data_IF_117150660498
#
_entry.id   IF_117150660498
#
_cell.length_a   1.000
_cell.length_b   1.000
_cell.length_c   1.000
_cell.angle_alpha   90.00
_cell.angle_beta   90.00
_cell.angle_gamma   90.00
#
_symmetry.space_group_name_H-M   'P 1'
#
loop_
_entity.id
_entity.type
_entity.pdbx_description
1 polymer ?
#
# COMPACT_ATOMS: atom_id res chain seq x y z
N UNK A 1 -3.45 -36.95 40.77
CA UNK A 1 -3.84 -35.78 40.93
C UNK A 1 -3.80 -36.08 38.64
N UNK A 2 -5.32 -36.24 38.16
CA UNK A 2 -5.68 -36.22 36.75
C UNK A 2 -5.89 -34.65 36.60
N UNK A 3 -5.00 -34.10 35.97
CA UNK A 3 -5.48 -32.68 34.71
C UNK A 3 -6.93 -32.67 34.62
N UNK A 4 -7.77 -31.56 35.23
CA UNK A 4 -9.25 -31.37 34.94
C UNK A 4 -9.28 -31.13 33.35
N UNK A 5 -10.41 -32.22 32.69
CA UNK A 5 -10.55 -32.22 31.60
C UNK A 5 -11.11 -30.75 30.69
N UNK A 6 -11.83 -30.03 31.78
CA UNK A 6 -12.28 -28.76 31.94
C UNK A 6 -11.16 -27.20 31.49
N UNK A 7 -9.91 -27.42 31.93
CA UNK A 7 -8.95 -26.43 31.85
C UNK A 7 -7.97 -27.09 30.39
N UNK A 8 -7.94 -28.21 29.77
CA UNK A 8 -7.11 -28.57 28.87
C UNK A 8 -8.39 -27.85 27.18
N UNK A 9 -9.82 -28.06 27.73
CA UNK A 9 -11.14 -27.69 26.73
C UNK A 9 -10.81 -25.53 26.41
N UNK A 10 -10.48 -25.15 27.64
CA UNK A 10 -10.49 -24.21 27.47
C UNK A 10 -8.77 -23.62 26.67
N UNK A 11 -7.97 -23.53 26.95
CA UNK A 11 -6.71 -23.56 26.47
C UNK A 11 -6.86 -23.95 24.76
N UNK A 12 -7.09 -24.96 24.44
CA UNK A 12 -7.32 -24.99 22.92
C UNK A 12 -8.50 -23.98 22.21
N UNK A 13 -9.69 -24.13 22.68
CA UNK A 13 -10.26 -22.41 22.42
C UNK A 13 -9.66 -21.60 21.97
N UNK A 14 -8.89 -20.82 23.13
CA UNK A 14 -7.99 -19.74 23.21
C UNK A 14 -7.08 -19.40 22.30
N UNK A 15 -6.11 -20.56 22.08
CA UNK A 15 -5.26 -21.16 20.97
C UNK A 15 -6.17 -21.23 19.55
N UNK A 16 -7.24 -21.30 19.13
CA UNK A 16 -7.82 -21.17 18.49
C UNK A 16 -8.58 -20.37 17.88
N UNK A 17 -8.90 -19.18 18.95
CA UNK A 17 -9.45 -17.43 18.67
C UNK A 17 -8.56 -16.69 18.07
N UNK A 18 -7.21 -17.33 19.10
CA UNK A 18 -5.89 -16.44 18.54
C UNK A 18 -5.51 -16.63 17.13
N UNK A 19 -5.69 -17.93 17.08
CA UNK A 19 -5.35 -18.33 15.28
C UNK A 19 -6.09 -17.59 14.57
N UNK A 20 -7.49 -17.60 14.60
CA UNK A 20 -8.64 -17.29 13.96
C UNK A 20 -8.27 -15.85 13.74
N UNK A 21 -7.97 -15.11 14.54
CA UNK A 21 -7.80 -13.61 14.90
C UNK A 21 -6.51 -13.22 14.21
N UNK A 22 -5.73 -13.94 14.31
CA UNK A 22 -4.00 -13.58 13.19
C UNK A 22 -4.61 -14.44 11.79
N UNK A 23 -5.01 -15.01 11.62
CA UNK A 23 -5.18 -15.29 10.03
C UNK A 23 -6.89 -14.29 9.79
N UNK A 24 -7.33 -13.98 10.36
CA UNK A 24 -8.35 -12.50 9.98
C UNK A 24 -7.48 -11.08 9.60
N UNK A 25 -6.33 -10.92 10.20
CA UNK A 25 -5.25 -9.45 10.37
C UNK A 25 -3.99 -9.84 9.08
N UNK A 26 -4.00 -11.15 8.36
CA UNK A 26 -3.47 -11.82 7.44
C UNK A 26 -4.10 -11.45 6.03
N UNK A 27 -5.25 -11.87 6.49
CA UNK A 27 -6.71 -11.80 4.85
C UNK A 27 -6.58 -10.15 4.76
N UNK A 28 -6.87 -9.02 6.17
CA UNK A 28 -7.31 -7.63 5.93
C UNK A 28 -6.40 -6.74 5.12
N UNK A 29 -4.63 -7.32 5.97
CA UNK A 29 -3.46 -6.93 4.86
C UNK A 29 -2.92 -7.11 3.60
N UNK A 30 -3.39 -8.52 3.08
CA UNK A 30 -3.36 -9.43 2.10
C UNK A 30 -4.52 -8.43 0.63
N UNK A 31 -5.59 -8.12 1.27
CA UNK A 31 -6.25 -7.68 0.55
C UNK A 31 -6.30 -5.83 0.19
N UNK A 32 -5.62 -5.74 1.42
CA UNK A 32 -5.28 -4.12 1.38
C UNK A 32 -4.01 -3.88 0.10
N UNK A 33 -3.16 -4.98 0.03
CA UNK A 33 -1.93 -5.21 -0.49
C UNK A 33 -2.40 -5.36 -2.44
N UNK A 34 -3.44 -6.17 -2.32
CA UNK A 34 -4.23 -6.12 -3.92
C UNK A 34 -5.14 -4.74 -4.26
N UNK A 35 -6.13 -4.01 -2.97
CA UNK A 35 -6.44 -2.97 -3.32
C UNK A 35 -5.39 -2.10 -3.81
N UNK A 36 -4.02 -1.70 -3.59
CA UNK A 36 -3.29 -0.60 -3.91
C UNK A 36 -2.22 -1.21 -5.01
N UNK A 37 -2.46 -2.78 -5.31
CA UNK A 37 -1.84 -3.07 -6.79
C UNK A 37 -2.93 -2.62 -7.92
N UNK A 38 -4.11 -2.55 -7.29
CA UNK A 38 -5.37 -2.53 -8.50
C UNK A 38 -5.33 -1.25 -8.68
N UNK A 39 -5.21 -0.04 -7.49
CA UNK A 39 -4.97 1.33 -7.87
C UNK A 39 -4.18 1.98 -9.05
N UNK A 40 -2.67 1.28 -8.33
CA UNK A 40 -1.68 1.93 -9.12
C UNK A 40 -1.79 1.39 -10.64
N UNK A 41 -2.76 0.25 -11.18
CA UNK A 41 -3.00 0.05 -12.52
C UNK A 41 -3.70 0.30 -13.16
N UNK A 42 -4.65 1.29 -12.16
CA UNK A 42 -5.61 1.98 -13.26
C UNK A 42 -4.83 3.50 -13.34
N UNK A 43 -3.57 4.04 -12.33
CA UNK A 43 -3.37 4.77 -12.13
C UNK A 43 -1.83 4.95 -13.80
N UNK A 44 -2.08 4.52 -14.69
CA UNK A 44 -1.13 4.24 -15.91
C UNK A 44 -2.34 4.99 -16.79
N UNK A 45 -3.23 5.15 -17.01
CA UNK A 45 -4.03 6.24 -17.57
C UNK A 45 -3.96 7.40 -17.65
N UNK A 46 -3.44 8.13 -18.37
CA UNK A 46 -2.74 9.89 -18.37
C UNK A 46 -4.30 10.24 -17.64
N UNK A 47 -3.82 10.82 -16.08
CA UNK A 47 -4.66 11.76 -15.61
C UNK A 47 -4.88 12.86 -16.83
N UNK A 48 -6.20 13.27 -17.19
CA UNK A 48 -5.81 14.83 -17.69
C UNK A 48 -6.42 16.08 -16.83
N UNK A 49 -5.56 16.96 -16.50
CA UNK A 49 -5.45 18.17 -15.46
C UNK A 49 -6.30 18.36 -14.84
N UNK A 50 -7.50 17.77 -14.96
CA UNK A 50 -8.77 17.48 -13.68
C UNK A 50 -8.39 16.86 -12.67
N UNK A 51 -7.91 15.48 -12.67
CA UNK A 51 -7.82 15.45 -11.07
C UNK A 51 -6.62 15.75 -10.51
N UNK A 52 -6.48 16.47 -9.40
CA UNK A 52 -5.78 16.46 -8.64
C UNK A 52 -6.38 15.40 -7.41
N UNK A 53 -5.30 14.29 -7.55
CA UNK A 53 -6.03 13.11 -6.91
C UNK A 53 -5.86 13.31 -5.57
N UNK A 54 -7.16 13.05 -4.88
CA UNK A 54 -7.15 13.04 -3.72
C UNK A 54 -6.28 12.24 -2.83
N UNK A 55 -5.19 12.38 -2.70
CA UNK A 55 -3.88 11.50 -2.00
C UNK A 55 -4.93 10.77 -0.94
N UNK A 56 -5.17 9.56 -1.10
CA UNK A 56 -6.42 9.05 -0.36
C UNK A 56 -5.43 8.31 1.35
N UNK A 57 -6.54 9.21 1.91
CA UNK A 57 -6.11 9.21 3.75
C UNK A 57 -5.74 8.02 4.18
N UNK A 58 -4.47 7.84 4.06
CA UNK A 58 -3.40 6.75 4.55
C UNK A 58 -4.17 6.85 6.27
N UNK A 59 -5.39 5.92 6.09
CA UNK A 59 -5.31 5.53 7.39
C UNK A 59 -4.44 5.02 8.67
N UNK A 60 -3.86 5.44 9.71
CA UNK A 60 -2.40 5.67 10.04
C UNK A 60 -2.69 3.92 10.79
N UNK A 61 -2.03 2.84 10.06
CA UNK A 61 -2.28 1.48 10.42
C UNK A 61 -1.80 1.41 11.79
N UNK A 62 -2.56 0.76 12.76
CA UNK A 62 -1.88 0.62 14.34
C UNK A 62 -1.86 -0.58 14.54
N UNK A 63 -0.49 -0.94 15.02
CA UNK A 63 -0.43 -2.44 14.78
C UNK A 63 -0.91 -3.30 16.20
N UNK A 64 -1.55 -4.28 16.07
CA UNK A 64 -2.27 -5.18 16.96
C UNK A 64 -1.61 -5.36 17.78
N UNK A 65 -1.72 -4.85 19.06
CA UNK A 65 -1.10 -5.11 20.40
C UNK A 65 -1.62 -6.17 21.44
N UNK A 66 -2.69 -7.39 20.94
CA UNK A 66 -3.25 -8.19 21.82
C UNK A 66 -3.02 -9.64 21.54
N UNK A 67 -2.23 -9.43 20.12
CA UNK A 67 -2.65 -10.75 19.28
C UNK A 67 -1.98 -11.78 20.05
N UNK A 68 -0.92 -11.54 20.42
CA UNK A 68 0.14 -13.00 21.01
C UNK A 68 0.86 -13.01 20.05
N UNK A 69 1.95 -13.93 20.00
CA UNK A 69 2.70 -14.49 18.99
C UNK A 69 2.50 -14.98 17.68
N UNK A 70 2.84 -14.52 16.50
CA UNK A 70 1.90 -15.46 15.11
C UNK A 70 2.25 -17.18 15.51
N UNK A 71 0.99 -17.80 15.00
CA UNK A 71 1.18 -19.18 15.05
C UNK A 71 1.64 -19.67 13.91
N UNK A 72 2.76 -20.32 14.26
CA UNK A 72 3.58 -21.67 13.66
C UNK A 72 3.11 -22.20 11.89
N UNK A 73 1.68 -22.21 12.01
CA UNK A 73 1.54 -22.62 10.91
C UNK A 73 1.36 -21.41 10.24
N UNK A 74 0.43 -20.07 10.61
CA UNK A 74 0.83 -18.62 10.03
C UNK A 74 1.83 -18.12 9.39
N UNK A 75 3.18 -18.55 10.22
CA UNK A 75 4.61 -17.87 9.45
C UNK A 75 4.78 -17.94 8.28
N UNK A 76 4.76 -19.13 7.71
CA UNK A 76 4.88 -18.91 6.44
C UNK A 76 4.00 -18.16 5.25
N UNK A 77 2.82 -17.70 5.83
CA UNK A 77 2.16 -16.91 5.26
C UNK A 77 2.38 -15.60 5.44
N UNK A 78 2.31 -14.89 7.21
CA UNK A 78 3.30 -13.86 6.59
C UNK A 78 4.28 -13.68 6.27
N UNK A 79 5.65 -14.25 6.27
CA UNK A 79 6.46 -13.91 5.70
C UNK A 79 6.45 -13.64 4.31
N UNK A 80 5.60 -14.64 3.36
CA UNK A 80 5.59 -14.11 2.09
C UNK A 80 4.73 -12.45 1.69
N UNK A 81 3.82 -12.30 2.93
CA UNK A 81 3.31 -11.22 2.90
C UNK A 81 4.30 -10.03 3.28
N UNK A 82 4.92 -10.18 4.44
CA UNK A 82 6.31 -9.33 4.42
C UNK A 82 7.35 -9.05 3.35
N UNK A 83 7.57 -10.18 2.59
CA UNK A 83 7.84 -9.90 0.99
C UNK A 83 7.68 -9.16 0.23
N UNK A 84 5.86 -9.48 -0.30
CA UNK A 84 5.33 -8.59 -1.18
C UNK A 84 5.38 -7.21 -0.77
N UNK A 85 4.74 -6.71 0.70
CA UNK A 85 5.29 -5.60 0.81
C UNK A 85 6.25 -4.61 0.62
N UNK A 86 7.70 -5.55 0.88
CA UNK A 86 8.85 -4.85 0.44
C UNK A 86 8.90 -4.61 -1.00
N UNK A 87 8.77 -5.56 -1.95
CA UNK A 87 8.94 -5.77 -3.31
C UNK A 87 8.22 -4.34 -3.52
N UNK A 88 7.20 -4.36 -3.35
CA UNK A 88 5.98 -2.96 -3.39
C UNK A 88 6.32 -1.91 -2.89
N UNK A 89 7.02 -1.66 -1.78
CA UNK A 89 7.73 -0.22 -1.41
C UNK A 89 8.80 0.09 -2.07
N UNK A 90 9.82 -1.12 -2.94
CA UNK A 90 10.66 -0.60 -3.76
C UNK A 90 10.38 -0.13 -5.26
N UNK A 91 9.20 -0.77 -5.34
CA UNK A 91 8.62 -0.11 -6.72
C UNK A 91 8.38 1.11 -6.37
N UNK A 92 7.50 1.29 -5.62
CA UNK A 92 7.37 2.82 -5.42
C UNK A 92 8.25 3.52 -5.31
N UNK A 93 9.74 3.60 -4.86
CA UNK A 93 10.53 4.57 -4.60
C UNK A 93 11.22 4.38 -5.74
N UNK A 94 11.24 3.54 -6.41
CA UNK A 94 11.61 3.53 -7.54
C UNK A 94 11.24 4.60 -8.57
N UNK A 95 9.39 4.54 -8.78
CA UNK A 95 8.86 5.15 -9.74
C UNK A 95 8.64 6.37 -8.92
N UNK A 96 8.99 6.87 -7.86
CA UNK A 96 9.25 8.06 -7.17
C UNK A 96 10.34 8.60 -7.50
N UNK A 97 11.18 7.85 -7.66
CA UNK A 97 12.57 8.82 -8.30
C UNK A 97 12.10 8.84 -9.65
N UNK A 98 12.09 8.55 -10.55
CA UNK A 98 11.82 8.54 -11.88
C UNK A 98 10.84 9.71 -12.20
N UNK A 99 9.53 10.13 -11.31
CA UNK A 99 8.85 11.11 -11.43
C UNK A 99 9.41 12.37 -10.94
N UNK A 100 10.40 12.59 -9.69
CA UNK A 100 10.98 13.37 -9.53
C UNK A 100 12.27 13.81 -10.49
N UNK A 101 13.09 13.02 -11.10
CA UNK A 101 13.93 13.38 -12.61
C UNK A 101 12.65 13.66 -13.77
N UNK A 102 11.67 13.48 -13.81
CA UNK A 102 11.08 13.65 -15.18
C UNK A 102 10.14 15.17 -14.57
N UNK A 103 10.32 15.69 -12.76
CA UNK A 103 9.79 17.21 -12.70
C UNK A 103 10.79 18.06 -12.59
N UNK A 104 11.85 17.47 -12.65
CA UNK A 104 12.93 17.61 -12.31
C UNK A 104 13.14 18.39 -13.82
N UNK A 105 13.52 17.49 -14.96
CA UNK A 105 13.25 17.69 -16.51
C UNK A 105 12.98 19.18 -16.89
N UNK A 106 11.39 18.71 -16.52
CA UNK A 106 10.43 19.95 -16.82
C UNK A 106 10.55 21.23 -16.48
N UNK A 107 11.10 21.43 -15.34
CA UNK A 107 11.55 22.20 -14.69
C UNK A 107 12.82 23.17 -14.95
N UNK A 108 13.20 22.54 -15.84
CA UNK A 108 14.70 23.16 -16.50
C UNK A 108 14.31 23.15 -18.13
N UNK A 109 13.41 23.02 -18.41
CA UNK A 109 12.53 23.13 -19.86
C UNK A 109 12.00 24.61 -19.64
N UNK A 110 11.29 24.78 -18.47
CA UNK A 110 10.53 26.29 -18.23
C UNK A 110 11.43 27.23 -17.47
N UNK A 111 12.77 26.99 -17.21
CA UNK A 111 13.34 27.95 -16.75
C UNK A 111 14.60 28.58 -18.17
N UNK A 112 14.08 27.81 -18.85
CA UNK A 112 15.01 28.29 -20.59
C UNK A 112 13.96 28.37 -21.72
N UNK A 113 12.52 28.79 -21.25
CA UNK A 113 11.58 29.58 -22.04
C UNK A 113 11.98 31.21 -21.83
N UNK A 114 12.57 31.77 -22.60
CA UNK A 114 12.80 32.82 -22.67
C UNK A 114 11.30 33.91 -23.00
N UNK A 115 10.49 34.31 -22.27
CA UNK A 115 9.20 34.33 -22.43
C UNK A 115 9.10 35.41 -23.78
N UNK A 116 9.09 34.49 -24.89
CA UNK A 116 8.82 35.31 -26.05
C UNK A 116 7.15 35.94 -26.09
N UNK A 117 6.60 36.67 -25.63
CA UNK A 117 5.11 36.80 -25.32
C UNK A 117 4.30 36.20 -26.54
N UNK A 118 3.04 36.00 -25.81
CA UNK A 118 2.24 35.01 -26.48
C UNK A 118 1.72 35.50 -27.45
N UNK A 119 1.81 34.91 -28.60
CA UNK A 119 1.43 35.44 -29.90
C UNK A 119 0.30 34.45 -29.95
N UNK A 120 -1.12 35.55 -29.91
CA UNK A 120 -2.53 35.01 -30.28
C UNK A 120 -2.50 34.88 -32.14
N UNK A 121 -2.50 33.92 -32.40
CA UNK A 121 -3.64 33.24 -33.80
C UNK A 121 -4.18 33.51 -33.74
N UNK A 122 -4.64 34.59 -34.74
CA UNK A 122 -6.46 35.23 -35.16
C UNK A 122 -6.54 33.84 -36.05
N UNK A 123 -7.48 33.16 -35.61
CA UNK A 123 -7.73 32.34 -36.66
C UNK A 123 -9.70 32.67 -37.75
N UNK A 124 -9.17 33.69 -37.79
CA UNK A 124 -10.40 34.58 -38.75
C UNK A 124 -9.63 35.31 -40.42
N UNK A 125 -9.37 34.73 -41.07
CA UNK A 125 -9.52 35.05 -42.35
C UNK A 125 -9.91 34.30 -43.37
#
# INVERSE_FOLDING_TARGET
>A
MSPDAGEIATDDVAVDVGRREWAALLDALERELTTTAASAADATVPATSQTAAEVPDATAWTEPTTLGPVPRALVGRASRLLAAQRDRLAELETERRQTLEHLGALRQVAATDEPRGSVYLDASA
#
